data_IF_298771626453
#
_entry.id   IF_298771626453
#
_cell.length_a   1.000
_cell.length_b   1.000
_cell.length_c   1.000
_cell.angle_alpha   90.00
_cell.angle_beta   90.00
_cell.angle_gamma   90.00
#
_symmetry.space_group_name_H-M   'P 1'
#
loop_
_entity.id
_entity.type
_entity.pdbx_description
1 polymer ?
#
# COMPACT_ATOMS: atom_id res chain seq x y z
N UNK A 1 -15.35 42.76 7.10
CA UNK A 1 -14.83 42.39 5.40
C UNK A 1 -15.12 41.04 5.34
N UNK A 2 -16.13 40.92 4.46
CA UNK A 2 -16.80 39.40 3.72
C UNK A 2 -15.68 38.55 3.41
N UNK A 3 -15.43 37.66 3.80
CA UNK A 3 -14.52 36.78 3.31
C UNK A 3 -14.99 35.89 2.05
N UNK A 4 -15.54 36.16 1.54
CA UNK A 4 -16.94 35.51 0.41
C UNK A 4 -17.11 36.55 -0.39
N UNK A 5 -16.55 37.88 -1.00
CA UNK A 5 -16.72 38.49 -2.35
C UNK A 5 -15.60 37.73 -3.48
N UNK A 6 -17.05 37.51 -3.99
CA UNK A 6 -16.34 36.67 -5.13
C UNK A 6 -16.05 35.05 -5.49
N UNK A 7 -16.52 34.62 -4.38
CA UNK A 7 -16.89 33.26 -4.27
C UNK A 7 -17.95 32.88 -5.01
N UNK A 8 -18.02 31.56 -6.03
CA UNK A 8 -19.63 30.96 -6.53
C UNK A 8 -20.20 30.48 -5.45
N UNK A 9 -19.36 29.46 -4.88
CA UNK A 9 -19.65 28.35 -3.62
C UNK A 9 -18.89 28.18 -2.74
N UNK A 10 -19.15 28.22 -1.43
CA UNK A 10 -18.24 27.95 -0.23
C UNK A 10 -18.32 26.55 -0.24
N UNK A 11 -17.34 25.49 0.39
CA UNK A 11 -17.24 24.14 0.79
C UNK A 11 -16.74 23.65 1.52
N UNK A 12 -16.92 22.86 2.53
CA UNK A 12 -16.60 22.62 3.82
C UNK A 12 -15.58 21.73 3.38
N UNK A 13 -13.82 21.85 4.18
CA UNK A 13 -13.08 20.72 3.66
C UNK A 13 -12.17 20.85 5.39
N UNK A 14 -12.41 19.68 5.86
CA UNK A 14 -11.41 18.82 7.08
C UNK A 14 -10.20 18.62 6.35
N UNK A 15 -9.03 18.85 6.91
CA UNK A 15 -7.86 18.81 6.06
C UNK A 15 -6.83 18.67 6.90
N UNK A 16 -5.46 17.95 7.42
CA UNK A 16 -4.72 18.18 8.20
C UNK A 16 -3.94 19.19 8.13
N UNK A 17 -3.42 19.26 9.57
CA UNK A 17 -2.19 20.78 8.87
C UNK A 17 -0.92 20.47 9.05
N UNK A 18 -0.40 20.61 7.68
CA UNK A 18 0.85 19.52 6.97
C UNK A 18 1.32 20.80 7.11
N UNK A 19 2.81 21.00 8.18
CA UNK A 19 3.34 22.28 8.31
C UNK A 19 3.03 23.62 8.52
N UNK A 20 3.13 24.10 8.87
CA UNK A 20 2.51 25.62 8.83
C UNK A 20 3.53 26.77 8.79
N UNK A 21 4.99 25.88 8.22
CA UNK A 21 6.45 26.83 8.44
C UNK A 21 6.16 27.51 7.19
N UNK A 22 5.34 26.92 6.29
CA UNK A 22 5.41 28.33 4.78
C UNK A 22 4.54 28.45 4.32
N UNK A 23 4.46 29.76 4.11
CA UNK A 23 3.24 30.43 3.39
C UNK A 23 2.46 30.06 2.07
N UNK A 24 2.87 28.97 1.79
CA UNK A 24 2.48 28.34 0.44
C UNK A 24 1.09 27.96 0.42
N UNK A 25 0.34 28.36 -0.39
CA UNK A 25 -0.83 28.13 -0.46
C UNK A 25 -1.24 26.92 -1.09
N UNK A 26 -1.89 25.88 0.02
CA UNK A 26 -1.67 24.36 -0.97
C UNK A 26 -2.62 24.51 -2.54
N UNK A 27 -1.79 23.79 -3.17
CA UNK A 27 -2.66 23.80 -4.61
C UNK A 27 -3.38 22.54 -5.30
N UNK A 28 -4.72 22.79 -5.73
CA UNK A 28 -5.64 21.75 -6.07
C UNK A 28 -5.19 20.99 -7.47
N UNK A 29 -4.61 19.56 -7.85
CA UNK A 29 -4.37 19.10 -8.74
C UNK A 29 -5.22 18.34 -9.57
N UNK A 30 -5.86 18.09 -10.40
CA UNK A 30 -6.21 16.56 -11.28
C UNK A 30 -4.98 15.95 -11.83
N UNK A 31 -5.07 14.78 -10.96
CA UNK A 31 -4.58 13.59 -11.84
C UNK A 31 -5.39 12.19 -12.03
N UNK A 32 -4.89 11.30 -12.35
CA UNK A 32 -5.48 10.26 -12.57
C UNK A 32 -5.53 9.45 -11.41
N UNK A 33 -6.72 8.83 -10.76
CA UNK A 33 -6.80 7.61 -10.06
C UNK A 33 -6.12 6.26 -10.64
N UNK A 34 -5.74 5.65 -9.86
CA UNK A 34 -4.25 4.69 -9.85
C UNK A 34 -4.86 3.93 -10.35
N UNK A 35 -6.22 3.39 -9.55
CA UNK A 35 -6.72 1.85 -10.43
C UNK A 35 -7.38 2.15 -11.56
N UNK A 36 -8.49 3.21 -11.64
CA UNK A 36 -9.57 3.60 -12.41
C UNK A 36 -9.31 4.53 -13.42
N UNK A 37 -7.87 5.31 -13.65
CA UNK A 37 -7.89 6.33 -15.05
C UNK A 37 -8.41 7.68 -14.58
N UNK A 38 -9.19 7.64 -13.65
CA UNK A 38 -10.06 8.45 -14.22
C UNK A 38 -10.06 9.93 -13.26
N UNK A 39 -10.02 11.06 -14.29
CA UNK A 39 -9.60 12.40 -13.69
C UNK A 39 -10.19 12.45 -11.86
N UNK A 40 -9.55 12.90 -10.97
CA UNK A 40 -9.75 12.97 -9.24
C UNK A 40 -8.64 13.85 -9.04
N UNK A 41 -9.33 14.58 -7.73
CA UNK A 41 -8.98 15.79 -7.19
C UNK A 41 -7.71 15.89 -5.94
N UNK A 42 -6.82 16.24 -5.87
CA UNK A 42 -5.53 15.98 -4.66
C UNK A 42 -5.18 17.79 -4.30
N UNK A 43 -5.33 17.75 -3.15
CA UNK A 43 -4.11 18.48 -2.49
C UNK A 43 -2.83 18.41 -2.64
N UNK A 44 -1.89 19.23 -2.97
CA UNK A 44 -0.73 19.45 -2.96
C UNK A 44 0.24 20.64 -2.02
N UNK A 45 0.52 20.20 -0.93
CA UNK A 45 0.84 21.32 0.23
C UNK A 45 1.99 20.71 0.61
N UNK A 46 3.20 21.61 0.88
CA UNK A 46 4.72 21.11 1.05
C UNK A 46 5.18 19.85 0.76
N UNK A 47 5.34 19.56 -0.16
CA UNK A 47 6.06 18.01 -0.52
C UNK A 47 5.25 17.34 -0.14
N UNK A 48 3.75 17.56 0.48
CA UNK A 48 2.50 16.41 0.98
C UNK A 48 1.94 16.17 -0.33
N UNK A 49 1.22 15.23 -0.65
CA UNK A 49 0.19 15.18 -1.66
C UNK A 49 -1.31 14.09 -0.70
N UNK A 50 -2.53 14.75 -0.80
CA UNK A 50 -3.55 14.48 -0.19
C UNK A 50 -4.72 14.16 -0.79
N UNK A 51 -5.42 13.22 -0.74
CA UNK A 51 -6.26 12.96 -2.13
C UNK A 51 -7.41 13.67 -0.61
N UNK A 52 -8.82 14.07 -2.01
CA UNK A 52 -10.15 14.26 -1.40
C UNK A 52 -10.81 13.23 -1.91
N UNK A 53 -11.87 13.34 -0.54
CA UNK A 53 -12.95 12.44 -0.44
C UNK A 53 -13.74 13.23 0.20
N UNK A 54 -15.57 12.71 -0.15
CA UNK A 54 -16.36 13.45 -0.10
C UNK A 54 -17.21 12.56 0.70
N UNK A 55 -18.30 13.28 1.09
CA UNK A 55 -19.47 13.05 1.91
C UNK A 55 -20.68 13.77 1.51
N UNK A 56 -21.39 13.32 1.05
CA UNK A 56 -22.72 13.39 1.81
C UNK A 56 -24.30 13.18 2.35
N UNK A 57 -24.59 13.70 3.16
CA UNK A 57 -25.80 13.24 3.46
C UNK A 57 -27.02 13.75 3.01
N UNK A 58 -28.07 12.89 2.41
CA UNK A 58 -29.28 13.09 2.10
C UNK A 58 -29.95 14.27 2.40
N UNK A 59 -30.41 15.48 2.17
CA UNK A 59 -31.18 16.52 2.60
C UNK A 59 -30.31 17.50 3.79
N UNK A 60 -29.07 17.38 3.98
CA UNK A 60 -27.63 17.75 4.84
C UNK A 60 -27.75 19.48 3.97
N UNK A 61 -27.61 20.33 4.81
CA UNK A 61 -26.81 21.83 4.27
C UNK A 61 -25.86 22.14 5.68
N UNK A 62 -25.18 23.48 5.40
CA UNK A 62 -23.97 23.80 6.56
C UNK A 62 -24.66 25.13 6.68
N UNK A 63 -24.70 25.92 8.22
CA UNK A 63 -24.53 26.48 8.86
C UNK A 63 -23.23 26.97 8.75
N UNK A 64 -22.75 28.11 8.18
CA UNK A 64 -21.51 28.89 7.89
C UNK A 64 -21.36 29.93 8.37
N UNK A 65 -21.04 30.18 9.44
CA UNK A 65 -21.50 31.91 10.32
C UNK A 65 -23.14 32.22 10.26
N UNK A 66 -23.15 32.97 9.41
CA UNK A 66 -24.10 34.06 9.00
C UNK A 66 -25.05 33.14 7.38
N UNK A 67 -24.10 32.46 6.94
CA UNK A 67 -24.29 31.93 5.78
C UNK A 67 -25.24 30.54 5.54
N UNK A 68 -25.62 30.43 4.56
CA UNK A 68 -26.09 29.06 4.38
C UNK A 68 -25.46 27.88 3.00
N UNK A 69 -24.60 26.89 3.48
CA UNK A 69 -24.51 26.67 2.67
C UNK A 69 -25.26 25.33 1.71
N UNK A 70 -25.97 25.66 0.69
CA UNK A 70 -26.87 24.14 0.25
C UNK A 70 -26.24 22.67 -0.17
N UNK A 71 -24.92 23.27 -0.53
CA UNK A 71 -24.73 21.89 -0.69
C UNK A 71 -24.57 20.51 0.36
N UNK A 72 -24.30 20.55 1.40
CA UNK A 72 -24.14 19.89 2.46
C UNK A 72 -23.12 18.98 2.85
N UNK A 73 -21.88 18.58 1.40
CA UNK A 73 -20.81 18.35 1.20
C UNK A 73 -19.66 18.05 2.64
N UNK A 74 -19.41 17.28 3.04
CA UNK A 74 -18.44 17.30 4.50
C UNK A 74 -16.84 16.67 2.94
N UNK A 75 -15.82 17.73 2.55
CA UNK A 75 -14.64 17.28 1.96
C UNK A 75 -13.79 16.62 3.29
N UNK A 76 -13.22 15.96 3.08
CA UNK A 76 -11.62 15.40 3.83
C UNK A 76 -10.98 15.27 3.07
N UNK A 77 -9.70 15.70 3.28
CA UNK A 77 -8.41 15.49 2.53
C UNK A 77 -7.65 14.31 3.73
N UNK A 78 -7.01 13.26 2.93
CA UNK A 78 -6.32 12.23 3.55
C UNK A 78 -4.94 12.02 2.97
N UNK A 79 -3.80 12.09 3.73
CA UNK A 79 -2.31 11.78 3.43
C UNK A 79 -1.91 10.78 2.30
N UNK A 80 -1.87 10.73 1.16
CA UNK A 80 -1.66 9.42 0.75
C UNK A 80 0.04 9.05 0.01
N UNK A 81 0.25 7.92 -0.21
CA UNK A 81 1.81 8.13 -0.64
C UNK A 81 1.34 8.36 -2.06
N UNK A 82 2.75 9.03 -2.70
CA UNK A 82 2.64 9.18 -3.81
C UNK A 82 2.85 8.61 -4.89
N UNK A 83 4.22 7.16 -4.52
CA UNK A 83 4.10 5.77 -5.24
C UNK A 83 2.92 5.72 -5.67
N UNK A 84 1.95 5.50 -5.26
CA UNK A 84 0.50 4.83 -5.65
C UNK A 84 0.25 5.51 -7.09
N UNK A 85 0.22 7.10 -6.75
CA UNK A 85 -0.38 7.95 -7.83
C UNK A 85 0.71 7.83 -9.34
N UNK A 86 2.48 7.77 -9.10
CA UNK A 86 2.90 7.62 -10.01
C UNK A 86 2.76 6.10 -10.15
N UNK A 87 2.87 4.87 -9.62
CA UNK A 87 3.17 3.90 -9.98
C UNK A 87 2.77 3.68 -11.68
N UNK A 88 1.39 3.92 -12.01
CA UNK A 88 1.03 3.72 -13.11
C UNK A 88 1.48 4.29 -14.46
N UNK A 89 1.80 5.86 -13.92
CA UNK A 89 2.19 6.72 -14.71
C UNK A 89 3.95 6.13 -15.23
N UNK A 90 4.87 5.39 -14.19
CA UNK A 90 6.00 4.71 -14.60
C UNK A 90 6.02 3.55 -15.41
N UNK A 91 4.81 2.74 -15.18
CA UNK A 91 4.38 1.58 -16.02
C UNK A 91 4.51 2.13 -17.14
N UNK A 92 3.29 2.96 -17.53
CA UNK A 92 3.26 3.25 -18.92
C UNK A 92 4.50 3.89 -19.62
N UNK A 93 5.02 4.49 -18.86
CA UNK A 93 6.73 5.37 -19.37
C UNK A 93 7.75 4.99 -19.50
N UNK A 94 7.55 3.39 -18.86
CA UNK A 94 8.85 2.57 -19.26
C UNK A 94 8.86 1.51 -20.51
N UNK A 95 7.62 1.20 -21.20
CA UNK A 95 7.41 0.73 -22.51
C UNK A 95 8.03 -0.54 -22.74
N UNK A 96 7.31 -1.51 -21.35
CA UNK A 96 7.86 -2.90 -21.38
C UNK A 96 7.45 -3.70 -22.51
N UNK A 97 8.04 -4.38 -23.03
CA UNK A 97 7.81 -5.62 -24.00
C UNK A 97 8.33 -6.51 -23.70
N UNK A 98 7.15 -7.61 -23.34
CA UNK A 98 7.10 -9.05 -23.18
C UNK A 98 8.11 -8.90 -22.11
N UNK A 99 9.13 -10.10 -22.34
CA UNK A 99 10.50 -10.18 -21.25
C UNK A 99 11.66 -8.79 -21.50
N UNK A 100 11.17 -7.57 -21.94
CA UNK A 100 12.67 -6.97 -21.59
C UNK A 100 11.99 -5.96 -20.54
N UNK A 101 12.57 -5.55 -19.48
CA UNK A 101 12.40 -4.59 -18.25
C UNK A 101 12.08 -3.40 -18.64
N UNK A 102 12.26 -2.89 -19.77
CA UNK A 102 11.77 -1.87 -20.60
C UNK A 102 13.01 -0.56 -20.12
N UNK A 103 12.49 0.63 -20.59
CA UNK A 103 14.11 1.66 -20.51
C UNK A 103 13.89 2.53 -19.41
N UNK A 104 14.73 3.21 -19.33
CA UNK A 104 15.68 4.26 -18.61
C UNK A 104 14.88 5.27 -18.69
N UNK A 105 14.35 6.21 -18.28
CA UNK A 105 14.05 7.23 -19.00
C UNK A 105 13.78 8.59 -17.53
N UNK A 106 13.95 9.93 -18.20
CA UNK A 106 14.26 10.96 -16.71
C UNK A 106 12.69 11.31 -16.67
N UNK A 107 13.13 12.17 -15.71
CA UNK A 107 11.56 12.21 -14.76
C UNK A 107 11.04 13.09 -15.50
N UNK A 108 11.49 14.33 -15.84
CA UNK A 108 10.68 15.43 -16.65
C UNK A 108 9.62 14.55 -17.84
N UNK A 109 10.52 13.39 -18.45
CA UNK A 109 9.72 12.86 -19.43
C UNK A 109 8.57 11.89 -18.88
N UNK A 110 8.61 11.21 -18.04
CA UNK A 110 7.83 10.49 -17.43
C UNK A 110 6.57 11.36 -16.87
N UNK A 111 6.75 12.17 -16.54
CA UNK A 111 5.73 13.01 -15.75
C UNK A 111 5.05 14.19 -16.59
N UNK A 112 5.79 14.35 -17.63
CA UNK A 112 4.95 14.41 -18.92
C UNK A 112 3.40 13.94 -19.21
N UNK A 113 2.57 13.80 -18.26
CA UNK A 113 1.04 13.19 -18.86
C UNK A 113 0.15 14.14 -19.83
N UNK A 114 -0.48 13.45 -20.97
CA UNK A 114 -0.88 14.26 -21.92
C UNK A 114 -2.33 14.96 -20.89
N UNK A 115 -2.43 15.68 -21.20
CA UNK A 115 -4.17 15.94 -20.66
C UNK A 115 -4.18 16.06 -18.74
N UNK A 116 -3.15 15.45 -18.51
CA UNK A 116 -2.65 16.02 -16.66
C UNK A 116 -1.44 16.46 -16.63
N UNK A 117 -1.31 18.36 -16.47
CA UNK A 117 -0.57 18.64 -16.17
C UNK A 117 0.06 19.15 -14.89
N UNK A 118 -0.74 18.44 -13.74
CA UNK A 118 -0.39 18.28 -12.32
C UNK A 118 0.42 17.35 -12.10
N UNK A 119 0.93 16.24 -12.63
CA UNK A 119 2.06 15.37 -12.70
C UNK A 119 3.15 16.41 -12.53
N UNK A 120 3.59 17.26 -13.10
CA UNK A 120 4.62 18.40 -13.60
C UNK A 120 4.79 18.89 -11.59
N UNK A 121 4.14 19.19 -10.83
CA UNK A 121 3.92 19.95 -9.90
C UNK A 121 4.55 18.53 -8.52
N UNK A 122 4.49 17.11 -8.91
CA UNK A 122 5.10 16.20 -8.26
C UNK A 122 6.64 15.97 -8.36
N UNK A 123 7.41 16.44 -9.11
CA UNK A 123 8.43 16.32 -9.94
C UNK A 123 9.80 16.76 -8.27
N UNK A 124 9.50 17.47 -7.37
CA UNK A 124 10.49 17.86 -6.29
C UNK A 124 10.37 16.73 -5.66
N UNK A 125 9.23 15.86 -5.32
CA UNK A 125 9.03 14.76 -4.11
C UNK A 125 9.27 13.30 -4.87
N UNK A 126 8.90 13.48 -6.75
CA UNK A 126 9.17 12.16 -7.23
C UNK A 126 10.56 11.28 -7.41
N UNK A 127 11.69 11.73 -7.18
CA UNK A 127 13.10 11.62 -6.69
C UNK A 127 12.87 10.51 -5.37
N UNK A 128 12.94 11.27 -4.72
CA UNK A 128 12.51 10.57 -3.33
C UNK A 128 11.76 9.45 -3.17
N UNK A 129 10.67 9.72 -3.76
CA UNK A 129 9.56 8.41 -3.40
C UNK A 129 9.69 7.45 -4.46
N UNK A 130 10.05 7.40 -5.95
CA UNK A 130 10.24 6.60 -6.71
C UNK A 130 11.63 5.53 -6.18
N UNK A 131 12.53 5.99 -5.63
CA UNK A 131 13.46 5.47 -5.67
C UNK A 131 13.44 4.09 -5.13
N UNK A 132 12.40 4.03 -4.37
CA UNK A 132 12.09 2.56 -3.20
C UNK A 132 11.56 1.68 -4.45
N UNK A 133 10.75 1.71 -5.42
CA UNK A 133 10.07 0.99 -6.50
C UNK A 133 11.05 0.96 -7.70
N UNK A 134 11.73 2.09 -8.33
CA UNK A 134 12.64 2.26 -9.51
C UNK A 134 13.94 1.83 -9.31
N UNK A 135 15.03 1.34 -10.34
CA UNK A 135 15.68 1.11 -10.33
C UNK A 135 16.48 2.81 -11.02
N UNK A 136 17.67 3.07 -10.64
CA UNK A 136 18.35 5.01 -10.95
C UNK A 136 19.79 4.54 -11.57
N UNK A 137 19.72 5.16 -12.49
CA UNK A 137 20.91 5.34 -13.19
C UNK A 137 21.32 6.81 -13.40
N UNK A 138 22.40 7.34 -12.98
CA UNK A 138 23.01 8.21 -13.36
C UNK A 138 23.96 8.77 -14.57
N UNK A 139 23.77 9.48 -14.98
CA UNK A 139 24.86 10.15 -16.31
C UNK A 139 25.17 11.21 -16.65
N UNK A 140 26.36 11.68 -16.32
CA UNK A 140 26.73 13.04 -15.99
C UNK A 140 25.95 13.36 -14.39
N UNK A 141 25.21 14.83 -14.95
CA UNK A 141 24.08 15.39 -13.95
C UNK A 141 22.81 14.55 -14.32
N UNK A 142 22.23 14.02 -14.91
CA UNK A 142 21.11 13.59 -15.21
C UNK A 142 20.60 11.97 -14.93
N UNK A 143 19.25 11.72 -14.24
CA UNK A 143 19.20 10.82 -13.44
C UNK A 143 18.14 9.93 -14.50
N UNK A 144 17.91 8.78 -14.31
CA UNK A 144 17.02 7.97 -15.01
C UNK A 144 16.39 6.58 -14.58
N UNK A 145 14.99 7.13 -14.35
CA UNK A 145 14.53 5.93 -13.98
C UNK A 145 14.17 5.03 -14.61
N UNK A 146 13.47 3.68 -14.30
CA UNK A 146 13.27 2.85 -14.52
C UNK A 146 12.20 1.55 -13.57
N UNK A 147 10.94 1.37 -13.70
CA UNK A 147 10.72 0.78 -13.26
C UNK A 147 11.28 -0.66 -12.67
N UNK A 148 11.15 -1.47 -10.74
CA UNK A 148 11.45 -2.65 -11.29
C UNK A 148 10.58 -3.79 -10.53
N UNK A 149 9.94 -4.66 -10.88
CA UNK A 149 9.02 -5.13 -10.34
C UNK A 149 9.29 -5.76 -8.96
N UNK A 150 10.48 -6.15 -9.06
CA UNK A 150 10.96 -6.66 -7.61
C UNK A 150 10.78 -5.69 -6.38
N UNK A 151 11.43 -4.64 -6.89
CA UNK A 151 11.26 -3.64 -6.13
C UNK A 151 9.75 -2.99 -5.44
N UNK A 152 8.91 -3.44 -6.20
CA UNK A 152 7.37 -2.59 -6.75
C UNK A 152 7.04 -3.59 -5.59
N UNK A 153 7.16 -5.10 -5.74
CA UNK A 153 6.63 -6.21 -5.37
C UNK A 153 7.05 -6.44 -3.54
N UNK A 154 8.29 -5.46 -3.08
CA UNK A 154 8.69 -5.45 -2.13
C UNK A 154 8.22 -4.59 -0.93
N UNK A 155 7.79 -3.04 -1.32
CA UNK A 155 6.97 -2.00 -1.11
C UNK A 155 5.65 -2.57 -1.31
N UNK A 156 4.94 -3.10 -1.79
CA UNK A 156 3.58 -3.94 -1.50
C UNK A 156 3.39 -4.84 -0.70
N UNK A 157 4.35 -5.54 -0.61
CA UNK A 157 4.61 -6.59 1.10
C UNK A 157 4.68 -5.37 1.90
N UNK A 158 5.54 -4.80 1.95
CA UNK A 158 5.50 -3.41 2.92
C UNK A 158 4.26 -2.80 3.24
N UNK A 159 3.62 -2.54 2.53
CA UNK A 159 2.29 -1.72 2.88
C UNK A 159 1.22 -2.51 3.09
N UNK A 160 1.20 -3.60 3.21
CA UNK A 160 0.67 -4.95 2.97
C UNK A 160 0.96 -4.93 4.87
N UNK A 161 2.08 -5.19 5.42
CA UNK A 161 2.73 -5.56 6.57
C UNK A 161 2.10 -4.22 7.61
N UNK A 162 2.44 -3.26 7.33
CA UNK A 162 1.81 -1.91 7.73
C UNK A 162 0.64 -1.84 7.84
N UNK A 163 -0.09 -2.13 6.85
CA UNK A 163 -1.96 -2.23 7.07
C UNK A 163 -2.41 -3.25 8.14
N UNK A 164 -1.69 -4.28 8.11
CA UNK A 164 -2.05 -6.21 9.13
C UNK A 164 -1.72 -5.13 10.59
N UNK A 165 -0.49 -3.84 10.82
CA UNK A 165 -0.19 -3.79 12.37
C UNK A 165 -1.70 -2.86 12.86
N UNK A 166 -1.63 -1.46 11.71
CA UNK A 166 -2.24 -0.61 11.95
C UNK A 166 -3.84 -1.22 12.20
N UNK A 167 -4.54 -1.95 11.38
CA UNK A 167 -6.02 -2.78 11.14
C UNK A 167 -6.70 -3.02 12.27
N UNK A 168 -5.85 -3.65 13.38
CA UNK A 168 -6.37 -4.26 14.86
C UNK A 168 -6.47 -2.61 15.62
N UNK A 169 -5.71 -2.05 15.31
CA UNK A 169 -5.49 -0.62 16.46
C UNK A 169 -6.72 0.64 16.00
N UNK A 170 -7.64 0.34 14.62
CA UNK A 170 -8.43 1.50 14.41
C UNK A 170 -9.75 1.21 15.19
N UNK A 171 -10.41 -0.22 15.29
CA UNK A 171 -11.15 -0.48 15.73
C UNK A 171 -11.67 -1.83 16.29
N UNK A 172 -12.13 -1.51 17.25
CA UNK A 172 -12.83 -2.87 18.04
C UNK A 172 -13.31 -4.19 17.37
N UNK A 173 -13.93 -3.73 16.43
CA UNK A 173 -14.24 -4.59 15.31
C UNK A 173 -13.14 -5.26 14.78
N UNK A 174 -12.03 -4.63 14.10
CA UNK A 174 -10.98 -5.16 13.53
C UNK A 174 -10.24 -6.05 14.60
N UNK A 175 -10.00 -5.64 15.89
CA UNK A 175 -8.96 -6.51 16.71
C UNK A 175 -9.63 -7.85 17.07
N UNK A 176 -10.83 -7.84 16.82
CA UNK A 176 -11.36 -9.37 17.10
C UNK A 176 -11.29 -10.49 15.61
N UNK A 177 -10.92 -10.12 14.35
CA UNK A 177 -10.91 -10.43 13.42
C UNK A 177 -9.41 -11.38 13.25
N UNK A 178 -9.46 -12.57 12.53
CA UNK A 178 -8.37 -13.66 12.21
C UNK A 178 -7.62 -12.90 11.79
N UNK A 179 -6.35 -13.47 11.81
CA UNK A 179 -5.00 -12.87 10.68
C UNK A 179 -5.29 -13.00 9.44
N UNK A 180 -6.06 -14.31 8.97
CA UNK A 180 -6.24 -14.26 7.32
C UNK A 180 -7.30 -13.09 6.52
N UNK A 181 -8.34 -13.06 7.62
CA UNK A 181 -9.11 -12.11 7.23
C UNK A 181 -8.74 -10.40 7.41
N UNK A 182 -7.85 -10.47 8.58
CA UNK A 182 -7.17 -9.09 8.71
C UNK A 182 -5.67 -9.18 7.52
N UNK A 183 -5.35 -9.98 6.52
CA UNK A 183 -4.94 -9.99 5.32
C UNK A 183 -5.52 -9.71 4.04
N UNK A 184 -6.62 -10.27 3.78
CA UNK A 184 -7.82 -10.04 2.77
C UNK A 184 -7.93 -8.61 3.07
N UNK A 185 -8.62 -7.88 3.70
CA UNK A 185 -8.73 -6.67 4.60
C UNK A 185 -7.62 -5.40 3.70
N UNK A 186 -6.62 -6.31 3.90
CA UNK A 186 -4.97 -5.21 3.58
C UNK A 186 -5.33 -4.88 2.20
N UNK A 187 -5.27 -6.62 1.43
CA UNK A 187 -5.61 -6.90 0.50
C UNK A 187 -6.24 -5.92 -0.55
N UNK A 188 -7.67 -5.88 0.04
CA UNK A 188 -8.82 -5.24 -0.79
C UNK A 188 -8.40 -3.65 -0.74
N UNK A 189 -8.06 -2.96 0.70
CA UNK A 189 -8.08 -1.81 0.47
C UNK A 189 -6.59 -1.31 0.15
N UNK A 190 -5.78 -1.84 -0.02
CA UNK A 190 -4.85 -1.73 -1.16
C UNK A 190 -5.20 -1.70 -2.72
N UNK A 191 -5.89 -2.73 -2.82
CA UNK A 191 -6.67 -2.67 -4.28
C UNK A 191 -7.86 -2.05 -5.00
N UNK A 192 -7.98 -1.10 -3.92
CA UNK A 192 -8.76 0.17 -4.28
C UNK A 192 -7.71 1.36 -4.78
N UNK A 193 -6.08 0.78 -4.32
CA UNK A 193 -5.60 2.22 -5.49
C UNK A 193 -4.37 0.99 -5.95
N UNK A 194 -4.51 -0.24 -6.88
CA UNK A 194 -3.50 -0.77 -7.85
C UNK A 194 -4.50 -1.14 -9.14
N UNK A 195 -4.10 -1.34 -10.00
CA UNK A 195 -4.62 -1.68 -11.07
C UNK A 195 -4.52 -3.73 -11.15
N UNK A 196 -5.74 -4.81 -11.12
CA UNK A 196 -5.39 -5.42 -10.99
C UNK A 196 -4.22 -6.57 -11.72
N UNK A 197 -4.40 -6.05 -12.47
CA UNK A 197 -3.05 -6.64 -13.53
C UNK A 197 -1.88 -5.56 -14.35
N UNK A 198 -0.45 -5.62 -13.68
CA UNK A 198 0.24 -6.57 -12.92
C UNK A 198 0.32 -6.90 -11.51
N UNK A 199 0.00 -5.33 -10.70
CA UNK A 199 0.46 -5.77 -9.46
C UNK A 199 -0.49 -5.98 -8.19
N UNK A 200 -1.60 -6.20 -8.63
CA UNK A 200 -2.63 -6.95 -7.53
C UNK A 200 -2.51 -8.54 -7.50
N UNK A 201 -2.71 -9.08 -8.69
CA UNK A 201 -2.05 -10.55 -8.99
C UNK A 201 -0.72 -10.71 -8.59
N UNK A 202 0.32 -10.16 -8.83
CA UNK A 202 1.85 -10.49 -8.26
C UNK A 202 1.93 -10.69 -7.22
N UNK A 203 0.55 -9.29 -6.34
CA UNK A 203 0.99 -9.71 -4.70
C UNK A 203 0.04 -10.61 -3.98
N UNK A 204 -1.06 -11.08 -4.67
CA UNK A 204 -1.99 -12.26 -4.22
C UNK A 204 -0.75 -13.45 -4.51
N UNK A 205 -0.07 -13.59 -5.75
CA UNK A 205 0.11 -14.95 -5.99
C UNK A 205 1.75 -15.10 -4.89
N UNK A 206 2.23 -14.08 -4.88
CA UNK A 206 3.49 -13.62 -3.85
C UNK A 206 3.19 -14.27 -2.12
N UNK A 207 2.34 -13.65 -2.10
CA UNK A 207 1.52 -13.89 -0.58
C UNK A 207 1.27 -15.09 -0.41
N UNK A 208 0.03 -15.73 -1.42
CA UNK A 208 -0.01 -16.83 -1.45
C UNK A 208 0.79 -18.09 -1.55
N UNK A 209 1.67 -18.06 -1.77
CA UNK A 209 3.06 -18.78 -1.34
C UNK A 209 4.02 -18.75 -0.68
N UNK A 210 4.01 -17.49 0.23
CA UNK A 210 4.33 -17.15 1.42
C UNK A 210 3.67 -17.82 2.69
N UNK A 211 2.38 -17.94 2.23
CA UNK A 211 1.51 -18.58 3.36
C UNK A 211 1.40 -19.80 3.53
N UNK A 212 1.30 -20.60 2.25
CA UNK A 212 1.38 -21.73 1.73
C UNK A 212 3.03 -22.33 2.45
N UNK A 213 4.20 -21.64 1.86
CA UNK A 213 5.25 -22.38 2.82
C UNK A 213 5.15 -21.90 3.96
N UNK A 214 4.36 -21.13 5.01
CA UNK A 214 4.80 -21.27 6.37
C UNK A 214 3.64 -22.42 7.03
N UNK A 215 2.62 -22.52 5.95
CA UNK A 215 1.77 -23.85 6.64
C UNK A 215 2.90 -24.86 6.27
N UNK A 216 3.31 -25.38 4.91
CA UNK A 216 4.35 -26.77 4.80
C UNK A 216 5.46 -26.53 6.16
N UNK A 217 6.08 -25.48 6.26
CA UNK A 217 6.73 -25.70 7.55
C UNK A 217 6.68 -26.06 8.82
N UNK A 218 5.61 -25.34 8.96
CA UNK A 218 4.60 -25.78 10.74
C UNK A 218 4.23 -27.28 10.83
N UNK A 219 3.92 -27.89 9.29
CA UNK A 219 3.35 -29.44 9.79
C UNK A 219 4.93 -30.09 9.25
N UNK A 220 6.18 -29.86 8.39
CA UNK A 220 7.25 -30.40 8.74
C UNK A 220 7.80 -30.33 9.89
N UNK A 221 7.75 -29.17 10.45
CA UNK A 221 8.11 -29.23 12.13
C UNK A 221 7.28 -30.40 13.53
N UNK A 222 6.18 -30.13 12.72
CA UNK A 222 5.20 -31.17 13.41
C UNK A 222 5.70 -32.32 13.64
N UNK A 223 5.59 -32.81 12.29
CA UNK A 223 6.22 -34.24 11.49
C UNK A 223 7.81 -34.64 12.30
N UNK A 224 8.35 -33.34 12.45
CA UNK A 224 9.79 -33.86 13.12
C UNK A 224 9.83 -34.09 14.43
N UNK A 225 8.48 -33.33 15.50
CA UNK A 225 8.70 -33.43 16.45
C UNK A 225 7.83 -35.01 17.07
N UNK A 226 7.11 -35.10 16.17
CA UNK A 226 6.53 -36.43 16.07
C UNK A 226 7.25 -37.85 15.65
N UNK A 227 8.32 -37.67 14.43
CA UNK A 227 9.49 -38.70 14.57
C UNK A 227 10.23 -38.66 15.48
N UNK A 228 10.87 -37.52 16.14
CA UNK A 228 11.95 -37.80 17.36
C UNK A 228 10.73 -38.21 18.89
N UNK A 229 9.47 -37.95 19.25
CA UNK A 229 8.57 -38.71 19.93
C UNK A 229 8.39 -40.40 19.87
N UNK A 230 7.95 -40.63 18.68
CA UNK A 230 8.24 -42.16 18.05
C UNK A 230 9.67 -42.87 18.47
N UNK A 231 10.67 -42.21 17.92
CA UNK A 231 12.23 -43.01 18.38
C UNK A 231 12.30 -43.02 19.51
N UNK A 232 12.24 -41.90 20.78
CA UNK A 232 11.80 -41.75 22.19
C UNK A 232 11.98 -42.68 22.78
N UNK A 233 10.09 -43.27 22.17
CA UNK A 233 9.19 -44.56 22.65
C UNK A 233 9.39 -45.92 22.73
N UNK A 234 10.32 -46.00 21.18
CA UNK A 234 10.69 -47.10 20.66
C UNK A 234 11.91 -47.56 21.34
N UNK A 235 13.28 -46.75 21.43
CA UNK A 235 14.31 -46.66 22.52
C UNK A 235 13.96 -47.04 23.86
N UNK A 236 12.68 -46.70 24.17
CA UNK A 236 12.79 -46.83 26.04
C UNK A 236 11.83 -48.25 25.89
N UNK A 237 11.00 -48.41 24.84
CA UNK A 237 10.87 -50.24 25.02
C UNK A 237 11.52 -50.91 24.79
N UNK A 238 12.76 -50.87 23.68
CA UNK A 238 13.67 -51.66 23.74
C UNK A 238 14.59 -51.57 25.24
N UNK A 239 15.17 -50.98 25.98
CA UNK A 239 15.56 -50.70 27.20
C UNK A 239 14.62 -51.55 28.35
N UNK A 240 13.39 -51.69 28.06
CA UNK A 240 12.19 -52.02 29.35
C UNK A 240 12.29 -53.71 28.83
N UNK A 241 12.36 -53.91 27.49
CA UNK A 241 12.11 -55.37 27.00
C UNK A 241 13.40 -55.93 27.34
N UNK A 242 14.56 -55.30 27.17
CA UNK A 242 15.97 -56.26 27.38
C UNK A 242 16.27 -56.39 29.55
N UNK A 243 15.59 -55.45 29.93
CA UNK A 243 15.71 -55.67 31.46
C UNK A 243 14.65 -56.96 31.73
N UNK A 244 13.70 -57.24 31.19
CA UNK A 244 13.00 -58.74 31.28
C UNK A 244 13.77 -59.73 30.84
N UNK A 245 14.09 -59.56 29.90
CA UNK A 245 14.87 -60.98 29.54
C UNK A 245 16.04 -61.14 30.34
N UNK A 246 16.68 -60.25 30.97
CA UNK A 246 17.98 -60.35 31.82
C UNK A 246 17.79 -61.26 33.10
N UNK A 247 16.32 -60.73 33.09
CA UNK A 247 16.03 -61.67 34.88
C UNK A 247 15.46 -63.52 34.44
N UNK A 248 15.18 -63.41 33.02
CA UNK A 248 15.10 -65.18 32.68
C UNK A 248 16.30 -65.85 32.04
N UNK A 249 17.13 -66.01 33.45
CA UNK A 249 17.99 -66.80 33.06
C UNK A 249 17.85 -68.17 33.61
N UNK A 250 18.45 -69.69 32.79
CA UNK A 250 17.61 -70.51 32.89
C UNK A 250 17.82 -71.28 34.38
N UNK A 251 16.83 -72.00 34.78
CA UNK A 251 16.55 -73.12 35.29
C UNK A 251 16.93 -74.21 34.91
#
# INVERSE_FOLDING_TARGET
MAWSEGVEETRLLIAPDVNAIGNGLGQFLSLRHPKSGKATCYLFKNGTLQELNWFKQSYGSWFLGDYVCEDGRLYTATIVDPVFIMLPIFEEARMKKRDDPGKFRQLDEIMFVNSYPGYQHLIPIAENCMQVVCEIKEIGSSKFFRLDDSKVLAWLCYKVHQLKQILPTLDKNYAARDKKDTLTDAISILGEYLEDEPWLKLLCDHLKERVGMKEKLRDLESNLKRQKWRKIQETSKKCLAGLLESEAGPF
#
